data_IF_981952076491
#
_entry.id   IF_981952076491
#
_cell.length_a   1.000
_cell.length_b   1.000
_cell.length_c   1.000
_cell.angle_alpha   90.00
_cell.angle_beta   90.00
_cell.angle_gamma   90.00
#
_symmetry.space_group_name_H-M   'P 1'
#
loop_
_entity.id
_entity.type
_entity.pdbx_description
1 polymer ?
#
# COMPACT_ATOMS: atom_id res chain seq x y z
N UNK A 1 -55.35 9.61 34.72
CA UNK A 1 -55.07 10.58 36.29
C UNK A 1 -53.85 10.42 36.40
N UNK A 2 -53.56 11.76 36.36
CA UNK A 2 -52.97 12.54 37.72
C UNK A 2 -51.44 12.34 38.39
N UNK A 3 -50.00 12.96 37.25
CA UNK A 3 -49.27 13.87 38.89
C UNK A 3 -48.92 12.92 39.63
N UNK A 4 -47.89 13.35 40.17
CA UNK A 4 -47.02 14.29 40.64
C UNK A 4 -45.53 14.11 40.68
N UNK A 5 -44.09 15.44 40.04
CA UNK A 5 -43.39 15.68 40.70
C UNK A 5 -42.87 15.85 41.82
N UNK A 6 -41.66 15.71 42.90
CA UNK A 6 -40.97 16.02 43.63
C UNK A 6 -39.48 16.19 43.21
N UNK A 7 -39.27 17.36 43.35
CA UNK A 7 -38.07 17.95 43.33
C UNK A 7 -37.66 18.50 44.94
N UNK A 8 -36.11 18.18 45.12
CA UNK A 8 -35.87 18.35 46.23
C UNK A 8 -34.27 19.47 46.23
N UNK A 9 -34.47 20.82 46.18
CA UNK A 9 -33.29 21.36 45.99
C UNK A 9 -33.05 21.82 47.61
N UNK A 10 -32.19 21.83 48.31
CA UNK A 10 -31.35 22.09 49.34
C UNK A 10 -30.20 23.00 49.20
N UNK A 11 -30.46 24.23 49.16
CA UNK A 11 -29.25 25.29 49.25
C UNK A 11 -28.71 25.63 50.92
N UNK A 12 -27.05 25.10 50.24
CA UNK A 12 -26.72 26.44 51.35
C UNK A 12 -25.95 26.23 52.80
N UNK A 13 -24.78 25.83 52.79
CA UNK A 13 -23.71 26.66 53.58
C UNK A 13 -22.40 27.38 53.10
N UNK A 14 -22.20 28.70 52.82
CA UNK A 14 -21.21 28.99 52.92
C UNK A 14 -20.20 29.51 54.40
N UNK A 15 -19.09 29.21 54.37
CA UNK A 15 -18.05 29.28 55.46
C UNK A 15 -17.33 30.16 54.97
N UNK A 16 -16.79 31.41 54.86
CA UNK A 16 -15.09 31.63 54.25
C UNK A 16 -15.06 32.18 55.49
N UNK A 17 -13.60 31.12 55.82
CA UNK A 17 -12.43 31.96 56.65
C UNK A 17 -11.20 31.72 56.24
N UNK A 18 -11.40 33.00 56.32
CA UNK A 18 -9.59 33.40 55.84
C UNK A 18 -8.47 32.78 56.62
N UNK A 19 -7.21 31.97 56.41
CA UNK A 19 -6.27 32.39 57.15
C UNK A 19 -4.62 32.26 56.31
N UNK A 20 -4.05 32.86 55.83
CA UNK A 20 -2.84 32.90 55.49
C UNK A 20 -1.86 31.89 56.02
N UNK A 21 -1.05 31.33 54.81
CA UNK A 21 0.32 30.32 55.17
C UNK A 21 0.92 29.77 53.98
N UNK A 22 1.60 30.46 53.81
CA UNK A 22 2.93 29.67 52.99
C UNK A 22 3.36 28.53 53.08
N UNK A 23 3.25 27.61 52.47
CA UNK A 23 3.61 26.67 52.91
C UNK A 23 3.68 25.43 51.37
N UNK A 24 5.29 25.47 50.39
CA UNK A 24 5.59 25.34 49.78
C UNK A 24 5.73 23.19 49.59
N UNK A 25 4.45 22.82 49.20
CA UNK A 25 4.43 21.33 49.50
C UNK A 25 5.67 21.20 48.31
N UNK A 26 6.95 21.03 48.54
CA UNK A 26 7.78 20.14 47.88
C UNK A 26 7.61 18.74 47.36
N UNK A 27 6.69 18.79 46.70
CA UNK A 27 6.66 17.16 45.91
C UNK A 27 8.06 16.84 45.13
N UNK A 28 7.69 14.83 45.72
CA UNK A 28 9.12 14.76 44.88
C UNK A 28 9.17 14.87 43.13
N UNK A 29 10.19 15.70 43.11
CA UNK A 29 10.67 15.32 41.98
C UNK A 29 10.75 14.33 40.75
N UNK A 30 9.18 14.30 40.33
CA UNK A 30 9.47 13.47 39.04
C UNK A 30 10.15 13.19 38.51
N UNK A 31 11.64 13.29 38.69
CA UNK A 31 12.99 12.72 37.06
C UNK A 31 12.02 11.70 35.93
N UNK A 32 11.39 12.77 35.48
CA UNK A 32 10.84 12.72 34.06
C UNK A 32 12.30 12.74 33.51
N UNK A 33 13.35 12.15 33.60
CA UNK A 33 14.27 11.78 32.87
C UNK A 33 13.58 11.44 31.06
N UNK A 34 13.51 12.80 30.63
CA UNK A 34 13.38 12.58 29.14
C UNK A 34 14.11 11.74 28.77
N UNK A 35 13.50 10.53 27.79
CA UNK A 35 14.52 9.55 27.60
C UNK A 35 14.55 10.60 26.29
N UNK A 36 15.69 11.01 25.96
CA UNK A 36 15.83 11.24 24.23
C UNK A 36 15.65 10.40 23.30
N UNK A 37 14.18 10.72 22.71
CA UNK A 37 14.14 9.79 21.66
C UNK A 37 14.78 10.21 20.28
N UNK A 38 16.18 9.34 20.36
CA UNK A 38 16.80 9.03 19.29
C UNK A 38 16.50 8.29 18.65
N UNK A 39 15.55 7.89 18.28
CA UNK A 39 15.39 7.00 16.93
C UNK A 39 16.85 7.33 15.76
N UNK A 40 17.71 6.72 15.95
CA UNK A 40 18.90 6.67 15.31
C UNK A 40 18.03 7.18 13.85
N UNK A 41 18.66 7.97 12.99
CA UNK A 41 18.23 8.64 11.86
C UNK A 41 19.05 7.26 11.21
N UNK A 42 18.26 6.36 10.73
CA UNK A 42 19.00 5.63 9.76
C UNK A 42 19.08 6.09 8.54
N UNK A 43 20.91 6.12 8.40
CA UNK A 43 21.72 6.69 7.19
C UNK A 43 21.32 6.02 5.84
N UNK A 44 20.58 6.26 5.29
CA UNK A 44 20.58 6.46 3.50
C UNK A 44 21.73 5.48 2.64
N UNK A 45 21.12 4.24 2.44
CA UNK A 45 22.72 4.06 1.03
C UNK A 45 22.44 4.99 0.36
N UNK A 46 23.45 5.45 0.24
CA UNK A 46 23.74 6.35 -0.91
C UNK A 46 23.27 5.83 -2.35
N UNK A 47 22.58 6.63 -3.43
CA UNK A 47 22.36 5.72 -4.51
C UNK A 47 23.19 6.22 -5.84
N UNK A 48 24.04 5.34 -5.99
CA UNK A 48 25.54 5.30 -7.02
C UNK A 48 24.94 6.65 -8.32
N UNK A 49 26.18 6.79 -8.88
CA UNK A 49 25.65 7.54 -10.02
C UNK A 49 25.28 6.69 -11.13
N UNK A 50 24.01 6.33 -11.33
CA UNK A 50 23.36 5.71 -12.02
C UNK A 50 23.15 5.72 -13.98
N UNK A 51 24.07 6.97 -13.92
CA UNK A 51 23.67 8.15 -15.30
C UNK A 51 22.38 8.72 -15.22
N UNK A 52 22.15 9.53 -16.60
CA UNK A 52 21.30 10.16 -16.37
C UNK A 52 20.03 9.47 -16.60
N UNK A 53 18.63 9.82 -15.95
CA UNK A 53 17.11 9.56 -16.00
C UNK A 53 17.08 9.35 -17.25
N UNK A 54 16.54 8.50 -18.04
CA UNK A 54 15.63 8.52 -19.62
C UNK A 54 14.44 9.25 -19.09
N UNK A 55 13.82 10.04 -20.53
CA UNK A 55 12.61 10.19 -20.26
C UNK A 55 11.75 9.00 -20.39
N UNK A 56 10.50 9.30 -19.63
CA UNK A 56 9.49 8.05 -19.78
C UNK A 56 8.85 8.04 -20.72
N UNK A 57 8.74 6.63 -21.61
CA UNK A 57 7.75 6.69 -22.80
C UNK A 57 6.35 7.49 -22.49
N UNK A 58 6.12 7.89 -24.20
CA UNK A 58 4.79 8.81 -23.82
C UNK A 58 3.58 7.79 -23.45
N UNK A 59 3.08 8.23 -23.08
CA UNK A 59 1.89 7.99 -22.74
C UNK A 59 0.65 7.33 -23.77
N UNK A 60 0.64 6.17 -23.49
CA UNK A 60 -0.65 5.55 -24.81
C UNK A 60 -1.84 6.32 -25.20
N UNK A 61 -2.02 6.43 -26.71
CA UNK A 61 -3.04 7.49 -26.97
C UNK A 61 -4.34 6.35 -26.90
N UNK A 62 -5.96 6.98 -26.61
CA UNK A 62 -6.51 6.53 -26.80
C UNK A 62 -7.00 4.83 -27.14
N UNK A 63 -6.50 4.91 -28.66
CA UNK A 63 -6.20 4.19 -29.59
C UNK A 63 -5.59 2.73 -29.45
N UNK A 64 -4.77 3.11 -28.44
CA UNK A 64 -3.26 2.02 -28.04
C UNK A 64 -3.83 1.43 -26.63
N UNK A 65 -4.21 2.11 -25.57
CA UNK A 65 -4.42 2.05 -24.34
C UNK A 65 -6.33 1.31 -24.34
N UNK A 66 -6.88 1.17 -25.36
CA UNK A 66 -8.01 0.25 -25.15
C UNK A 66 -8.04 -0.94 -25.47
N UNK A 67 -7.06 -1.63 -26.20
CA UNK A 67 -6.23 -2.50 -26.79
C UNK A 67 -5.43 -3.25 -25.39
N UNK A 68 -4.77 -2.71 -25.15
CA UNK A 68 -3.68 -3.15 -24.33
C UNK A 68 -4.43 -3.62 -22.69
N UNK A 69 -6.21 -2.39 -21.93
CA UNK A 69 -6.92 -2.83 -21.41
C UNK A 69 -7.95 -4.02 -21.38
N UNK A 70 -7.92 -4.24 -22.63
CA UNK A 70 -8.33 -5.73 -22.78
C UNK A 70 -7.66 -6.66 -23.08
N UNK A 71 -6.36 -6.77 -23.32
CA UNK A 71 -5.65 -7.76 -23.50
C UNK A 71 -4.99 -8.05 -21.76
N UNK A 72 -4.90 -7.18 -21.15
CA UNK A 72 -5.30 -6.96 -19.54
C UNK A 72 -6.38 -8.06 -18.69
N UNK A 73 -7.49 -7.18 -19.49
CA UNK A 73 -8.59 -7.49 -18.26
C UNK A 73 -8.72 -9.89 -18.76
N UNK A 74 -7.90 -9.70 -20.22
CA UNK A 74 -7.83 -11.48 -21.01
C UNK A 74 -6.78 -12.04 -19.96
N UNK A 75 -5.68 -11.25 -19.68
CA UNK A 75 -4.70 -12.69 -18.91
C UNK A 75 -5.39 -12.46 -17.56
N UNK A 76 -5.72 -11.15 -16.78
CA UNK A 76 -6.51 -11.43 -15.60
C UNK A 76 -7.59 -13.05 -15.38
N UNK A 77 -8.32 -12.74 -16.61
CA UNK A 77 -9.26 -13.79 -16.70
C UNK A 77 -8.66 -14.81 -17.02
N UNK A 78 -8.17 -15.28 -17.58
CA UNK A 78 -6.79 -16.68 -17.44
C UNK A 78 -6.27 -16.91 -16.34
N UNK A 79 -5.55 -15.94 -15.46
CA UNK A 79 -4.90 -16.20 -14.27
C UNK A 79 -6.25 -16.94 -13.10
N UNK A 80 -7.78 -16.14 -13.07
CA UNK A 80 -8.68 -16.62 -12.19
C UNK A 80 -8.97 -17.95 -12.93
N UNK A 81 -9.47 -18.25 -14.22
CA UNK A 81 -9.66 -19.74 -14.12
C UNK A 81 -8.72 -20.60 -14.10
N UNK A 82 -7.68 -20.44 -14.29
CA UNK A 82 -6.45 -21.48 -13.68
C UNK A 82 -6.72 -22.02 -12.39
N UNK A 83 -7.37 -21.08 -11.47
CA UNK A 83 -7.49 -20.90 -10.27
C UNK A 83 -8.62 -21.63 -9.96
N UNK A 84 -10.31 -20.78 -10.58
CA UNK A 84 -11.51 -21.28 -10.48
C UNK A 84 -11.96 -21.64 -11.68
N UNK A 85 -11.58 -23.28 -12.13
CA UNK A 85 -11.79 -23.85 -13.26
C UNK A 85 -13.07 -23.38 -13.55
N UNK A 86 -14.70 -23.53 -12.73
CA UNK A 86 -15.80 -23.06 -12.71
C UNK A 86 -16.53 -21.85 -12.68
N UNK A 87 -15.92 -20.97 -12.80
CA UNK A 87 -15.82 -19.34 -13.00
C UNK A 87 -16.53 -18.82 -14.43
N UNK A 88 -17.12 -18.42 -14.87
CA UNK A 88 -17.94 -17.77 -16.03
C UNK A 88 -17.91 -16.58 -15.96
N UNK A 89 -17.16 -15.66 -17.45
CA UNK A 89 -16.91 -14.44 -17.16
C UNK A 89 -18.08 -13.79 -18.19
N UNK A 90 -17.87 -12.50 -16.65
CA UNK A 90 -19.19 -11.65 -16.87
C UNK A 90 -18.36 -10.33 -18.04
N UNK A 91 -19.47 -10.15 -19.05
CA UNK A 91 -19.54 -8.73 -19.91
C UNK A 91 -19.09 -7.96 -19.05
N UNK A 92 -18.13 -7.03 -19.08
CA UNK A 92 -17.73 -5.78 -18.37
C UNK A 92 -17.05 -4.77 -19.32
N UNK A 93 -17.56 -4.02 -18.87
CA UNK A 93 -17.12 -1.64 -19.45
C UNK A 93 -16.26 -1.44 -18.80
N UNK A 94 -15.60 -0.61 -19.08
CA UNK A 94 -14.99 0.25 -18.05
C UNK A 94 -15.55 1.03 -18.41
N UNK A 95 -15.60 1.81 -16.31
CA UNK A 95 -16.68 2.97 -16.44
C UNK A 95 -15.92 4.27 -16.78
N UNK A 96 -14.55 4.27 -15.94
CA UNK A 96 -13.50 5.42 -16.80
C UNK A 96 -12.15 5.31 -15.95
N UNK A 97 -11.44 5.79 -16.63
CA UNK A 97 -9.88 5.09 -16.16
C UNK A 97 -9.57 6.07 -15.12
N UNK A 98 -9.08 5.86 -14.16
CA UNK A 98 -9.14 6.45 -12.54
C UNK A 98 -7.52 6.25 -12.37
N UNK A 99 -7.06 7.17 -11.61
CA UNK A 99 -6.07 7.11 -10.75
C UNK A 99 -5.53 7.56 -9.23
N UNK A 100 -4.66 7.22 -8.55
CA UNK A 100 -4.84 7.36 -7.24
C UNK A 100 -5.78 7.09 -6.55
N UNK A 101 -5.83 7.64 -5.14
CA UNK A 101 -7.19 7.15 -4.16
C UNK A 101 -8.33 7.45 -4.47
N UNK A 102 -9.05 7.88 -5.65
CA UNK A 102 -10.22 8.31 -6.08
C UNK A 102 -10.32 6.55 -7.08
N UNK A 103 -9.72 6.05 -7.58
CA UNK A 103 -9.56 4.76 -8.20
C UNK A 103 -9.54 3.62 -7.40
N UNK A 104 -8.84 3.54 -6.33
CA UNK A 104 -9.25 2.77 -5.12
C UNK A 104 -10.51 3.06 -4.33
N UNK A 105 -11.13 4.30 -4.06
CA UNK A 105 -12.32 4.27 -3.42
C UNK A 105 -13.10 3.81 -4.37
N UNK A 106 -13.35 3.93 -5.68
CA UNK A 106 -14.41 3.40 -6.30
C UNK A 106 -14.34 2.15 -6.63
N UNK A 107 -12.93 1.23 -6.78
CA UNK A 107 -12.74 -0.11 -6.39
C UNK A 107 -13.42 -0.60 -5.46
N UNK A 108 -13.14 -0.11 -3.78
CA UNK A 108 -13.79 -0.25 -2.51
C UNK A 108 -15.32 -0.57 -3.01
N UNK A 109 -16.23 0.75 -3.26
CA UNK A 109 -17.08 0.99 -3.25
C UNK A 109 -18.19 -0.54 -4.12
N UNK A 110 -17.28 -0.77 -5.58
CA UNK A 110 -17.77 -1.73 -5.72
C UNK A 110 -17.39 -3.21 -5.19
N UNK A 111 -16.41 -3.49 -4.54
CA UNK A 111 -16.51 -4.43 -3.97
C UNK A 111 -17.58 -4.74 -2.14
N UNK A 112 -18.01 -3.37 -2.13
CA UNK A 112 -19.10 -3.60 -1.34
C UNK A 112 -20.41 -3.94 -1.65
N UNK A 113 -20.64 -3.03 -2.79
CA UNK A 113 -22.44 -3.81 -3.65
C UNK A 113 -22.18 -4.90 -4.15
N UNK A 114 -20.69 -6.08 -4.40
CA UNK A 114 -20.93 -7.13 -4.73
C UNK A 114 -21.18 -7.99 -3.53
N UNK A 115 -21.72 -6.95 -2.29
CA UNK A 115 -21.68 -8.25 -0.96
C UNK A 115 -20.03 -8.52 0.07
N UNK A 116 -19.21 -7.43 -0.45
CA UNK A 116 -17.60 -7.92 0.43
C UNK A 116 -17.49 -6.75 1.46
N UNK A 117 -16.87 -7.13 2.45
CA UNK A 117 -16.29 -5.87 3.05
C UNK A 117 -14.47 -5.12 2.10
N UNK A 118 -14.61 -4.13 2.48
CA UNK A 118 -13.52 -3.53 1.82
C UNK A 118 -13.06 -2.14 2.32
N UNK A 119 -11.84 -1.87 2.30
CA UNK A 119 -11.56 -0.56 3.02
C UNK A 119 -10.29 -0.06 2.29
N UNK A 120 -9.90 1.68 2.25
CA UNK A 120 -8.59 2.27 1.65
C UNK A 120 -8.04 1.53 2.62
N UNK A 121 -6.36 1.19 2.31
CA UNK A 121 -5.60 0.86 3.60
C UNK A 121 -5.37 2.75 3.80
N UNK A 122 -4.80 2.20 5.53
CA UNK A 122 -4.24 3.68 6.34
C UNK A 122 -3.95 4.97 5.78
N UNK A 123 -2.80 4.82 4.67
CA UNK A 123 -2.20 5.59 3.85
C UNK A 123 -3.02 5.81 2.49
N UNK A 124 -4.01 5.56 2.29
CA UNK A 124 -5.03 6.10 0.84
C UNK A 124 -4.08 5.27 -0.05
N UNK A 125 -3.18 4.86 -0.05
CA UNK A 125 -2.02 4.41 -1.30
C UNK A 125 -2.29 2.73 -2.10
N UNK A 126 -3.61 2.22 -1.30
CA UNK A 126 -3.95 0.79 -1.90
C UNK A 126 -5.21 0.88 -1.54
N UNK A 127 -5.70 -0.38 -1.24
CA UNK A 127 -7.11 -0.82 -1.11
C UNK A 127 -7.23 -2.55 -1.06
N UNK A 128 -8.01 -2.80 0.44
CA UNK A 128 -7.92 -3.95 0.75
C UNK A 128 -9.81 -4.56 0.71
N UNK A 129 -9.89 -6.17 0.58
CA UNK A 129 -11.20 -6.77 0.77
C UNK A 129 -11.10 -7.89 1.32
N UNK A 130 -12.31 -8.28 2.16
CA UNK A 130 -12.44 -9.43 2.85
C UNK A 130 -13.64 -10.25 3.02
N UNK A 131 -13.74 -11.45 3.66
CA UNK A 131 -15.26 -11.78 3.62
C UNK A 131 -16.62 -10.97 3.84
N UNK A 132 -17.52 -11.66 3.90
CA UNK A 132 -19.25 -10.79 4.43
C UNK A 132 -19.31 -10.49 5.36
N UNK A 133 -18.10 -10.88 6.05
CA UNK A 133 -18.23 -10.63 7.83
C UNK A 133 -16.95 -10.16 7.98
N UNK A 134 -16.85 -8.84 8.45
CA UNK A 134 -15.19 -8.14 9.45
C UNK A 134 -14.79 -9.43 10.01
N UNK A 135 -15.15 -9.99 11.02
CA UNK A 135 -14.59 -10.96 11.95
C UNK A 135 -14.34 -11.91 11.62
N UNK A 136 -14.52 -12.51 10.44
CA UNK A 136 -13.25 -13.62 10.15
C UNK A 136 -12.32 -12.88 8.81
N UNK A 137 -12.44 -12.33 8.71
CA UNK A 137 -11.67 -11.35 7.41
C UNK A 137 -11.58 -12.71 6.08
N UNK A 138 -11.42 -14.12 6.37
CA UNK A 138 -11.60 -14.97 5.30
C UNK A 138 -12.74 -15.32 4.41
N UNK A 139 -12.47 -15.50 2.80
CA UNK A 139 -13.96 -15.41 2.02
C UNK A 139 -13.89 -17.29 2.65
N UNK A 140 -14.87 -17.51 2.62
CA UNK A 140 -15.55 -18.60 2.42
C UNK A 140 -15.03 -19.52 1.30
N UNK A 141 -14.75 -21.02 1.52
CA UNK A 141 -14.27 -21.72 0.56
C UNK A 141 -15.75 -21.79 -0.52
N UNK A 142 -16.56 -22.16 -0.17
CA UNK A 142 -17.77 -21.97 -1.26
C UNK A 142 -18.17 -20.32 -1.90
N UNK A 143 -17.81 -19.71 -1.14
CA UNK A 143 -17.44 -18.18 -1.85
C UNK A 143 -16.47 -17.78 -2.54
N UNK A 144 -15.35 -18.45 -2.97
CA UNK A 144 -13.69 -18.19 -3.27
C UNK A 144 -14.05 -17.70 -5.09
N UNK A 145 -14.17 -18.17 -5.42
CA UNK A 145 -15.42 -18.27 -7.07
C UNK A 145 -16.12 -16.82 -6.87
N UNK A 146 -16.70 -16.80 -6.52
CA UNK A 146 -17.36 -15.28 -6.69
C UNK A 146 -17.19 -14.64 -5.87
N UNK A 147 -16.05 -14.65 -4.91
CA UNK A 147 -14.80 -13.49 -4.70
C UNK A 147 -14.40 -12.68 -5.91
N UNK A 148 -13.56 -13.89 -6.30
CA UNK A 148 -12.81 -13.91 -7.43
C UNK A 148 -13.09 -13.11 -8.55
N UNK A 149 -14.41 -13.58 -9.25
CA UNK A 149 -15.31 -12.71 -10.08
C UNK A 149 -15.73 -11.48 -9.83
N UNK A 150 -15.58 -11.11 -8.39
CA UNK A 150 -16.45 -9.90 -8.00
C UNK A 150 -14.64 -9.01 -8.32
N UNK A 151 -14.37 -9.70 -7.52
CA UNK A 151 -12.60 -9.08 -8.06
C UNK A 151 -12.63 -8.49 -9.25
N UNK A 152 -12.77 -9.63 -10.19
CA UNK A 152 -12.69 -9.62 -11.42
C UNK A 152 -13.44 -8.07 -12.53
N UNK A 153 -14.45 -8.21 -12.10
CA UNK A 153 -15.47 -7.28 -12.31
C UNK A 153 -14.84 -5.75 -11.68
N UNK A 154 -14.51 -5.52 -10.46
CA UNK A 154 -14.14 -4.26 -10.00
C UNK A 154 -12.95 -4.18 -10.51
N UNK A 155 -12.29 -4.90 -10.96
CA UNK A 155 -10.62 -4.47 -11.61
C UNK A 155 -10.79 -3.88 -12.92
N UNK A 156 -11.96 -4.49 -13.69
CA UNK A 156 -12.18 -4.19 -15.02
C UNK A 156 -13.12 -2.61 -14.72
N UNK A 157 -13.82 -2.81 -14.50
CA UNK A 157 -14.61 -1.15 -13.97
C UNK A 157 -14.17 -0.43 -13.72
N UNK A 158 -12.86 -0.48 -12.84
CA UNK A 158 -12.27 0.49 -12.38
C UNK A 158 -10.94 0.04 -12.30
N UNK A 159 -10.04 0.46 -13.61
CA UNK A 159 -8.68 0.38 -13.59
C UNK A 159 -8.14 1.83 -14.20
N UNK A 160 -6.66 1.69 -13.81
CA UNK A 160 -6.08 2.40 -14.21
C UNK A 160 -5.82 2.38 -15.80
N UNK A 161 -5.27 3.98 -16.42
CA UNK A 161 -5.16 3.82 -17.87
C UNK A 161 -3.86 3.13 -18.29
N UNK A 162 -3.46 2.12 -18.92
CA UNK A 162 -2.34 1.53 -19.13
C UNK A 162 -1.13 2.50 -19.51
N UNK A 163 -0.12 1.69 -18.61
CA UNK A 163 1.22 2.74 -19.02
C UNK A 163 1.99 1.76 -20.43
N UNK A 164 2.78 2.34 -20.82
CA UNK A 164 3.48 1.66 -21.93
C UNK A 164 4.55 1.01 -21.93
N UNK A 165 4.98 -0.04 -22.02
CA UNK A 165 6.09 -0.97 -22.29
C UNK A 165 7.34 -0.03 -21.91
N UNK A 166 8.12 0.02 -20.77
CA UNK A 166 9.63 0.12 -20.63
C UNK A 166 10.32 0.32 -22.15
N UNK A 167 11.08 1.50 -22.77
CA UNK A 167 11.52 1.34 -23.29
C UNK A 167 13.38 0.49 -23.14
N UNK A 168 13.93 0.30 -24.03
CA UNK A 168 15.34 -0.24 -23.91
C UNK A 168 16.10 0.61 -22.60
N UNK A 169 16.37 1.91 -22.51
CA UNK A 169 16.61 2.88 -22.45
C UNK A 169 16.16 2.93 -20.39
N UNK A 170 14.99 3.01 -20.25
CA UNK A 170 14.60 2.95 -19.40
C UNK A 170 14.88 1.43 -18.91
N UNK A 171 14.28 0.67 -19.20
CA UNK A 171 15.18 -1.11 -18.49
C UNK A 171 16.37 -1.10 -18.44
N UNK A 172 17.65 -0.59 -19.11
CA UNK A 172 18.79 -0.60 -18.99
C UNK A 172 19.30 0.41 -17.51
N UNK A 173 17.90 1.60 -17.32
CA UNK A 173 18.29 2.10 -16.11
C UNK A 173 17.38 1.63 -14.53
N UNK A 174 16.54 0.81 -15.15
CA UNK A 174 15.74 -0.39 -14.11
C UNK A 174 16.87 -1.08 -13.37
N UNK A 175 17.75 -1.30 -14.35
CA UNK A 175 18.62 -2.91 -14.39
C UNK A 175 20.13 -2.55 -13.10
N UNK A 176 20.29 -1.23 -14.00
CA UNK A 176 21.05 -0.48 -12.89
C UNK A 176 20.94 -0.27 -11.79
N UNK A 177 19.56 0.07 -11.45
CA UNK A 177 19.10 0.57 -10.21
C UNK A 177 18.82 -0.62 -9.33
N UNK A 178 18.37 -2.03 -9.82
CA UNK A 178 18.21 -3.32 -9.46
C UNK A 178 19.95 -3.98 -9.02
N UNK A 179 20.57 -3.76 -9.67
CA UNK A 179 21.73 -4.37 -9.67
C UNK A 179 22.93 -4.06 -8.68
N UNK A 180 23.07 -2.66 -9.01
CA UNK A 180 24.40 -1.66 -8.55
C UNK A 180 23.53 -0.76 -7.28
N UNK A 181 22.66 -0.60 -7.14
CA UNK A 181 21.91 0.17 -6.06
C UNK A 181 21.00 -0.67 -4.96
N UNK A 182 19.79 -1.40 -5.33
CA UNK A 182 18.85 -2.22 -4.73
C UNK A 182 19.98 -3.37 -3.62
N UNK A 183 20.33 -4.12 -4.50
CA UNK A 183 20.95 -5.57 -4.22
C UNK A 183 22.26 -5.14 -3.08
N UNK A 184 23.19 -3.98 -3.38
CA UNK A 184 24.15 -3.69 -2.65
C UNK A 184 23.62 -2.72 -1.44
N UNK A 185 22.88 -2.23 -1.18
CA UNK A 185 21.81 -1.61 -0.36
C UNK A 185 21.26 -3.18 0.93
N UNK A 186 20.57 -3.61 0.38
CA UNK A 186 19.64 -4.44 0.83
C UNK A 186 21.18 -5.41 1.66
N UNK A 187 22.44 -5.66 0.85
CA UNK A 187 23.00 -6.68 1.68
C UNK A 187 23.92 -5.83 2.45
N UNK A 188 23.79 -4.29 2.56
CA UNK A 188 24.72 -3.59 3.69
C UNK A 188 23.62 -3.19 4.82
N UNK A 189 22.87 -3.86 4.90
CA UNK A 189 22.03 -3.73 6.14
C UNK A 189 21.42 -5.22 6.52
N UNK A 190 22.81 -6.37 6.07
CA UNK A 190 22.78 -7.57 6.28
C UNK A 190 21.61 -8.62 5.76
N UNK A 191 20.95 -7.69 4.53
CA UNK A 191 19.79 -8.99 4.16
C UNK A 191 20.70 -9.78 2.83
N UNK A 192 20.23 -10.94 2.57
CA UNK A 192 20.43 -11.96 1.43
C UNK A 192 19.76 -11.62 -0.02
N UNK A 193 20.08 -11.91 -1.04
CA UNK A 193 19.48 -12.04 -2.22
C UNK A 193 19.54 -13.27 -3.09
N UNK A 194 18.59 -14.02 -3.04
CA UNK A 194 18.21 -15.45 -3.30
C UNK A 194 18.67 -15.06 -4.92
N UNK A 195 18.51 -14.01 -6.09
CA UNK A 195 18.31 -14.38 -6.94
C UNK A 195 19.43 -13.27 -8.10
N UNK A 196 20.20 -14.07 -8.31
CA UNK A 196 21.62 -13.76 -8.98
C UNK A 196 20.91 -12.54 -10.29
N UNK A 197 21.25 -11.20 -10.52
CA UNK A 197 20.74 -11.20 -11.50
C UNK A 197 21.52 -11.38 -13.09
N UNK A 198 20.44 -11.38 -14.10
CA UNK A 198 20.68 -11.76 -15.40
C UNK A 198 21.59 -11.02 -16.11
N UNK A 199 22.73 -11.00 -16.58
CA UNK A 199 23.16 -10.58 -17.82
C UNK A 199 22.30 -9.60 -18.30
N UNK A 200 22.80 -7.89 -18.52
CA UNK A 200 21.69 -7.17 -18.99
C UNK A 200 21.07 -7.60 -19.84
N UNK A 201 22.03 -8.10 -21.38
CA UNK A 201 20.92 -8.08 -22.71
C UNK A 201 19.95 -9.22 -22.25
N UNK A 202 20.02 -10.47 -21.58
CA UNK A 202 18.83 -11.49 -21.33
C UNK A 202 18.20 -10.87 -20.15
N UNK A 203 18.00 -9.45 -19.62
CA UNK A 203 17.39 -8.38 -18.81
C UNK A 203 16.30 -7.88 -20.20
N UNK A 204 17.01 -7.24 -20.57
CA UNK A 204 16.30 -6.51 -22.22
C UNK A 204 15.52 -7.57 -22.60
N UNK A 205 16.43 -8.58 -23.26
CA UNK A 205 15.35 -9.52 -23.81
C UNK A 205 14.07 -10.37 -23.30
N UNK A 206 14.31 -10.29 -21.79
CA UNK A 206 12.87 -10.59 -21.24
C UNK A 206 11.91 -9.83 -20.69
N UNK A 207 12.15 -8.21 -21.63
CA UNK A 207 11.31 -7.11 -21.17
C UNK A 207 11.66 -6.21 -19.81
N UNK A 208 12.58 -7.27 -19.04
CA UNK A 208 12.86 -6.58 -17.33
C UNK A 208 11.86 -7.56 -16.70
N UNK A 209 12.21 -9.11 -17.21
CA UNK A 209 11.27 -9.72 -16.53
C UNK A 209 11.94 -10.12 -14.67
N UNK A 210 13.11 -9.78 -14.50
CA UNK A 210 13.55 -10.28 -13.03
C UNK A 210 13.64 -9.16 -12.24
N UNK A 211 13.30 -9.68 -10.82
CA UNK A 211 13.74 -8.73 -9.75
C UNK A 211 14.15 -9.23 -8.57
N UNK A 212 15.21 -8.85 -7.82
CA UNK A 212 15.92 -9.60 -6.75
C UNK A 212 14.62 -9.55 -5.45
N UNK A 213 15.40 -10.56 -5.18
CA UNK A 213 14.14 -11.13 -3.62
C UNK A 213 15.23 -11.51 -2.77
N UNK A 214 14.77 -10.13 -1.76
CA UNK A 214 15.14 -9.72 -0.56
C UNK A 214 14.82 -11.74 0.30
N UNK A 215 16.12 -12.31 1.47
CA UNK A 215 16.02 -13.24 2.36
C UNK A 215 16.70 -12.94 3.34
N UNK A 216 16.20 -13.89 4.88
CA UNK A 216 16.99 -13.60 6.05
C UNK A 216 16.62 -12.06 6.65
N UNK A 217 16.42 -12.01 8.13
CA UNK A 217 16.79 -10.96 8.87
C UNK A 217 17.88 -9.91 8.84
N UNK A 218 17.79 -8.97 8.29
CA UNK A 218 18.64 -7.61 8.29
C UNK A 218 18.67 -6.85 8.93
N UNK A 219 19.80 -6.06 9.34
CA UNK A 219 20.03 -5.52 10.85
C UNK A 219 19.10 -4.40 11.43
N UNK A 220 18.36 -3.92 10.31
CA UNK A 220 16.86 -3.35 10.41
C UNK A 220 15.46 -4.18 9.94
N UNK A 221 14.36 -3.33 10.23
CA UNK A 221 12.92 -3.80 10.39
C UNK A 221 12.67 -3.88 8.81
N UNK A 222 11.41 -4.78 8.55
CA UNK A 222 10.99 -4.63 7.41
C UNK A 222 10.38 -3.16 6.95
N UNK A 223 9.83 -2.06 7.58
CA UNK A 223 9.62 -1.26 7.36
C UNK A 223 10.49 -0.04 6.99
N UNK A 224 11.79 -0.05 8.20
CA UNK A 224 12.52 0.68 7.90
C UNK A 224 13.73 0.47 6.59
N UNK A 225 13.52 -0.87 6.21
CA UNK A 225 14.56 -1.08 4.72
C UNK A 225 13.97 -0.45 3.96
N UNK A 226 12.70 -0.23 3.89
CA UNK A 226 12.10 0.50 2.46
C UNK A 226 12.03 1.50 2.13
N UNK A 227 12.13 2.28 3.56
CA UNK A 227 12.78 3.33 3.35
C UNK A 227 14.39 3.96 2.83
N UNK A 228 15.18 2.53 3.50
CA UNK A 228 16.33 2.65 3.51
C UNK A 228 17.22 2.67 2.17
N UNK A 229 16.43 1.46 1.25
CA UNK A 229 16.23 0.59 0.01
C UNK A 229 14.95 0.71 -0.44
N UNK A 230 14.75 2.00 -1.33
CA UNK A 230 12.90 1.70 -1.97
C UNK A 230 13.38 0.78 -2.99
N UNK A 231 12.66 -0.41 -2.77
CA UNK A 231 12.13 -1.25 -3.86
C UNK A 231 11.96 -1.40 -5.60
N UNK A 232 11.40 0.50 -4.95
CA UNK A 232 10.53 0.64 -6.56
C UNK A 232 11.92 1.96 -6.73
N UNK A 233 11.60 1.14 -8.49
CA UNK A 233 12.88 2.52 -8.93
C UNK A 233 12.21 3.39 -9.22
N UNK A 234 12.81 5.20 -9.14
CA UNK A 234 12.72 6.44 -9.14
C UNK A 234 12.38 6.40 -10.58
N UNK A 235 12.31 5.46 -11.31
CA UNK A 235 11.96 5.89 -13.35
C UNK A 235 10.46 6.28 -13.27
N UNK A 236 9.40 5.55 -12.91
CA UNK A 236 8.04 6.25 -13.09
C UNK A 236 7.71 6.45 -11.60
N UNK A 237 7.40 7.68 -11.11
CA UNK A 237 6.49 7.84 -9.76
C UNK A 237 5.35 7.37 -10.08
N UNK A 238 4.34 7.16 -8.90
CA UNK A 238 2.88 6.62 -9.18
C UNK A 238 2.19 8.10 -9.62
#
# INVERSE_FOLDING_TARGET
>A
MSNVRLSVVVAGVIVSLALSGCAAVVGPAHLSKAVPSSTPAIDRFAVPDLGAKPAPAAPLTDAEAEPARLAEADRQWADLVALHPSAVRPTVDLIAYGTGTPLFAASVQCMKQAGYHAALSQEGNGWESSGPTVESGDIPEDQATAYAVASYVCSVQHSGRPEPPYTQDELRYVYRYLDEYLVPCWTHYGFTVRTSPPGLDAFLASHGAWFPQRSGSGSIGETEIDTACPARSPLREP
#
